data_IF_665068748574
#
_entry.id   IF_665068748574
#
_cell.length_a   1.000
_cell.length_b   1.000
_cell.length_c   1.000
_cell.angle_alpha   90.00
_cell.angle_beta   90.00
_cell.angle_gamma   90.00
#
_symmetry.space_group_name_H-M   'P 1'
#
loop_
_entity.id
_entity.type
_entity.pdbx_description
1 polymer ?
#
# COMPACT_ATOMS: atom_id res chain seq x y z
N UNK A 1 6.60 -80.12 6.43
CA UNK A 1 5.76 -79.69 5.29
C UNK A 1 4.96 -78.30 6.62
N UNK A 2 4.52 -76.90 6.27
CA UNK A 2 4.52 -76.21 6.96
C UNK A 2 4.82 -75.01 5.73
N UNK A 3 3.20 -74.26 5.78
CA UNK A 3 3.37 -73.21 4.79
C UNK A 3 3.78 -71.76 5.47
N UNK A 4 4.67 -71.09 4.77
CA UNK A 4 4.86 -69.35 4.99
C UNK A 4 3.98 -68.86 4.24
N UNK A 5 3.35 -67.85 5.34
CA UNK A 5 2.11 -66.62 4.93
C UNK A 5 2.96 -65.99 4.34
N UNK A 6 2.48 -65.46 3.32
CA UNK A 6 2.72 -63.79 2.80
C UNK A 6 1.82 -62.94 3.90
N UNK A 7 2.74 -61.28 4.41
CA UNK A 7 2.03 -60.59 4.45
C UNK A 7 1.96 -59.39 3.39
N UNK A 8 0.79 -59.44 3.23
CA UNK A 8 0.22 -58.50 2.31
C UNK A 8 0.12 -56.74 3.16
N UNK A 9 1.33 -56.11 2.69
CA UNK A 9 0.88 -54.83 2.65
C UNK A 9 -0.01 -54.13 2.41
N UNK A 10 -0.94 -53.50 2.64
CA UNK A 10 -1.91 -52.76 2.36
C UNK A 10 -1.23 -50.80 2.42
N UNK A 11 -1.51 -50.48 1.23
CA UNK A 11 -1.11 -49.06 1.42
C UNK A 11 -2.54 -48.61 1.58
N UNK A 12 -1.93 -47.73 2.67
CA UNK A 12 -3.40 -46.74 2.19
C UNK A 12 -3.03 -45.14 1.94
N UNK A 13 -3.75 -45.08 1.01
CA UNK A 13 -4.02 -43.86 0.08
C UNK A 13 -4.57 -42.68 1.08
N UNK A 14 -4.24 -41.72 1.54
CA UNK A 14 -4.67 -40.87 2.07
C UNK A 14 -4.80 -39.96 0.73
N UNK A 15 -6.29 -39.17 1.11
CA UNK A 15 -6.62 -38.31 0.12
C UNK A 15 -6.26 -36.90 0.68
N UNK A 16 -5.47 -35.96 -0.60
CA UNK A 16 -5.49 -35.08 -0.76
C UNK A 16 -6.72 -33.89 -0.43
N UNK A 17 -7.58 -33.73 0.17
CA UNK A 17 -8.58 -32.56 0.43
C UNK A 17 -7.66 -31.55 0.10
N UNK A 18 -8.10 -30.87 -1.04
CA UNK A 18 -7.82 -29.52 -1.37
C UNK A 18 -8.78 -28.59 -0.58
N UNK A 19 -7.91 -27.71 0.32
CA UNK A 19 -8.82 -26.92 0.99
C UNK A 19 -9.16 -25.26 -0.20
N UNK A 20 -10.47 -25.21 -0.05
CA UNK A 20 -10.57 -24.18 -0.84
C UNK A 20 -9.35 -22.75 -0.32
N UNK A 21 -8.41 -21.79 -1.17
CA UNK A 21 -8.08 -20.85 -0.59
C UNK A 21 -9.72 -19.65 -0.81
N UNK A 22 -8.96 -18.78 0.25
CA UNK A 22 -9.87 -17.74 0.04
C UNK A 22 -10.40 -16.83 -0.95
N UNK A 23 -10.83 -16.43 -0.72
CA UNK A 23 -10.79 -15.41 -2.22
C UNK A 23 -10.24 -13.92 -1.89
N UNK A 24 -9.34 -13.68 -2.65
CA UNK A 24 -8.62 -12.20 -2.43
C UNK A 24 -9.78 -11.05 -1.90
N UNK A 25 -8.88 -10.86 -0.78
CA UNK A 25 -10.00 -9.77 -0.21
C UNK A 25 -9.88 -8.19 -0.99
N UNK A 26 -10.83 -7.27 -1.41
CA UNK A 26 -10.39 -6.02 -2.06
C UNK A 26 -9.23 -5.37 -1.47
N UNK A 27 -8.54 -5.18 -0.66
CA UNK A 27 -7.97 -4.69 0.31
C UNK A 27 -6.43 -5.54 -0.90
N UNK A 28 -5.97 -6.68 -0.28
CA UNK A 28 -5.70 -7.54 -1.38
C UNK A 28 -5.15 -7.10 -2.84
N UNK A 29 -6.18 -7.61 -3.54
CA UNK A 29 -6.66 -6.71 -4.98
C UNK A 29 -6.11 -5.25 -5.23
N UNK A 30 -6.31 -4.34 -4.41
CA UNK A 30 -5.39 -3.27 -4.42
C UNK A 30 -4.01 -2.98 -4.22
N UNK A 31 -3.54 -3.54 -3.09
CA UNK A 31 -2.22 -4.06 -3.21
C UNK A 31 -1.77 -4.72 -4.38
N UNK A 32 -2.25 -5.48 -4.94
CA UNK A 32 -1.64 -6.59 -5.63
C UNK A 32 -1.55 -4.99 -7.37
N UNK A 33 -2.51 -4.44 -7.13
CA UNK A 33 -2.97 -3.48 -8.68
C UNK A 33 -1.90 -2.43 -8.33
N UNK A 34 -1.40 -1.87 -6.70
CA UNK A 34 -0.72 -1.01 -6.70
C UNK A 34 0.69 -1.27 -6.46
N UNK A 35 1.09 -2.56 -6.67
CA UNK A 35 3.02 -3.05 -6.16
C UNK A 35 3.06 -3.90 -7.20
N UNK A 36 2.91 -4.54 -8.06
CA UNK A 36 2.85 -5.69 -8.87
C UNK A 36 2.36 -5.65 -9.97
N UNK A 37 1.22 -5.36 -10.73
CA UNK A 37 1.08 -4.39 -12.12
C UNK A 37 2.08 -3.90 -12.94
N UNK A 38 2.18 -4.39 -14.15
CA UNK A 38 3.18 -4.23 -14.90
C UNK A 38 3.08 -3.31 -15.80
N UNK A 39 1.42 -2.89 -16.42
CA UNK A 39 0.75 -1.96 -17.33
C UNK A 39 -0.07 -1.09 -16.33
N UNK A 40 -0.33 -0.01 -17.09
CA UNK A 40 -1.49 0.56 -16.84
C UNK A 40 -2.96 0.29 -16.49
N UNK A 41 -3.19 -0.65 -17.76
CA UNK A 41 -4.61 -1.40 -17.80
C UNK A 41 -5.01 -2.46 -17.00
N UNK A 42 -3.93 -3.92 -16.82
CA UNK A 42 -3.88 -4.29 -16.22
C UNK A 42 -4.49 -3.91 -14.31
N UNK A 43 -3.52 -2.59 -13.92
CA UNK A 43 -3.92 -2.18 -12.84
C UNK A 43 -5.38 -1.25 -12.85
N UNK A 44 -5.57 -1.11 -13.75
CA UNK A 44 -6.88 -0.66 -13.76
C UNK A 44 -8.10 -1.63 -13.90
N UNK A 45 -7.54 -2.72 -14.25
CA UNK A 45 -8.94 -3.27 -13.77
C UNK A 45 -8.33 -4.11 -12.53
N UNK A 46 -7.34 -4.43 -11.98
CA UNK A 46 -7.68 -4.37 -10.83
C UNK A 46 -8.01 -3.59 -9.98
N UNK A 47 -8.04 -2.22 -10.24
CA UNK A 47 -8.42 -1.26 -9.19
C UNK A 47 -9.64 -1.36 -9.06
N UNK A 48 -10.76 -1.27 -10.65
CA UNK A 48 -12.30 -1.41 -10.57
C UNK A 48 -12.93 -3.02 -9.85
N UNK A 49 -11.90 -3.71 -9.96
CA UNK A 49 -12.35 -5.13 -9.30
C UNK A 49 -12.45 -5.05 -8.04
N UNK A 50 -11.30 -4.73 -7.07
CA UNK A 50 -11.31 -4.22 -5.89
C UNK A 50 -12.50 -3.20 -5.30
N UNK A 51 -12.67 -1.98 -6.38
CA UNK A 51 -14.16 -1.18 -5.85
C UNK A 51 -14.85 -1.57 -5.89
N UNK A 52 -15.48 -2.95 -6.46
CA UNK A 52 -16.81 -3.37 -6.89
C UNK A 52 -16.75 -4.32 -5.52
N UNK A 53 -15.82 -5.12 -5.35
CA UNK A 53 -15.97 -5.67 -3.49
C UNK A 53 -16.17 -5.10 -2.76
N UNK A 54 -15.68 -3.71 -2.85
CA UNK A 54 -15.91 -3.03 -1.68
C UNK A 54 -17.05 -2.68 -1.58
N UNK A 55 -17.76 -2.10 -2.76
CA UNK A 55 -19.56 -1.99 -2.84
C UNK A 55 -20.05 -3.03 -2.04
N UNK A 56 -19.63 -4.40 -2.45
CA UNK A 56 -20.52 -5.47 -2.25
C UNK A 56 -20.38 -5.64 -0.76
N UNK A 57 -19.77 -5.35 -0.37
CA UNK A 57 -18.94 -5.49 1.12
C UNK A 57 -20.33 -4.26 1.68
N UNK A 58 -20.16 -2.89 1.39
CA UNK A 58 -20.91 -1.93 1.80
C UNK A 58 -22.32 -2.27 1.99
N UNK A 59 -23.05 -2.93 0.54
CA UNK A 59 -24.22 -3.30 0.44
C UNK A 59 -25.01 -4.28 1.64
N UNK A 60 -23.54 -4.89 2.07
CA UNK A 60 -24.19 -5.95 2.99
C UNK A 60 -23.87 -5.16 4.40
N UNK A 61 -23.10 -4.47 4.81
CA UNK A 61 -22.97 -3.69 5.76
C UNK A 61 -22.20 -2.65 5.23
N UNK A 62 -23.04 -1.22 5.47
CA UNK A 62 -22.72 0.03 5.08
C UNK A 62 -21.84 0.80 6.14
N UNK A 63 -21.45 0.52 7.45
CA UNK A 63 -20.50 0.37 8.60
C UNK A 63 -19.32 -0.02 8.46
N UNK A 64 -19.01 -1.00 7.40
CA UNK A 64 -17.82 -1.44 7.32
C UNK A 64 -17.07 -0.80 6.39
N UNK A 65 -15.91 -0.19 7.48
CA UNK A 65 -14.89 0.81 7.30
C UNK A 65 -13.82 0.53 6.65
N UNK A 66 -13.16 -0.81 6.62
CA UNK A 66 -12.51 -1.17 5.63
C UNK A 66 -12.68 -1.30 4.11
N UNK A 67 -13.88 -1.34 4.11
CA UNK A 67 -14.09 -1.60 2.46
C UNK A 67 -14.83 -0.14 2.03
N UNK A 68 -15.06 0.72 3.30
CA UNK A 68 -15.35 2.38 3.08
C UNK A 68 -14.09 2.89 2.39
N UNK A 69 -12.35 2.57 3.30
CA UNK A 69 -11.43 2.80 2.85
C UNK A 69 -11.00 2.52 1.67
N UNK A 70 -11.23 1.20 1.31
CA UNK A 70 -10.78 0.49 0.23
C UNK A 70 -11.38 0.84 -1.12
N UNK A 71 -12.46 1.45 -0.95
CA UNK A 71 -13.12 2.13 -2.19
C UNK A 71 -12.86 3.79 -2.67
N UNK A 72 -12.47 4.48 -0.95
CA UNK A 72 -11.74 5.68 -1.32
C UNK A 72 -10.07 5.71 -1.73
N UNK A 73 -9.71 4.41 -1.58
CA UNK A 73 -8.23 4.33 -2.01
C UNK A 73 -8.14 3.81 -3.72
N UNK A 74 -9.13 3.20 -4.37
CA UNK A 74 -9.67 3.07 -5.29
C UNK A 74 -9.90 3.90 -6.47
N UNK A 75 -10.81 4.72 -5.60
CA UNK A 75 -11.15 5.71 -6.51
C UNK A 75 -9.57 6.89 -6.26
N UNK A 76 -8.58 6.90 -5.51
CA UNK A 76 -7.09 7.95 -5.88
C UNK A 76 -6.48 7.21 -6.48
N UNK A 77 -6.38 5.90 -6.20
CA UNK A 77 -5.32 5.19 -7.63
C UNK A 77 -6.26 5.02 -9.03
N UNK A 78 -7.27 5.32 -9.40
CA UNK A 78 -8.05 5.49 -10.46
C UNK A 78 -7.89 6.76 -10.87
N UNK A 79 -7.61 7.50 -10.21
CA UNK A 79 -7.06 9.44 -9.95
C UNK A 79 -5.94 9.53 -10.53
N UNK A 80 -4.97 8.95 -9.87
CA UNK A 80 -3.48 8.87 -10.80
C UNK A 80 -3.33 8.25 -11.75
N UNK A 81 -4.07 7.08 -11.69
CA UNK A 81 -3.86 6.67 -13.41
C UNK A 81 -4.02 6.98 -14.60
N UNK A 82 -5.34 7.51 -14.33
CA UNK A 82 -6.01 8.48 -15.29
C UNK A 82 -5.69 9.93 -15.53
N UNK A 83 -5.30 10.55 -14.49
CA UNK A 83 -5.35 12.28 -14.01
C UNK A 83 -6.86 13.09 -13.98
N UNK A 84 -7.36 12.41 -13.57
CA UNK A 84 -8.79 13.02 -13.14
C UNK A 84 -8.82 13.82 -12.47
N UNK A 85 -8.50 15.06 -11.85
CA UNK A 85 -8.90 15.52 -10.98
C UNK A 85 -10.12 15.92 -10.09
N UNK A 86 -10.74 15.64 -10.45
CA UNK A 86 -12.02 15.63 -9.89
C UNK A 86 -12.62 14.46 -9.17
N UNK A 87 -11.74 12.88 -9.28
CA UNK A 87 -11.27 11.51 -8.51
C UNK A 87 -10.80 12.34 -7.99
N UNK A 88 -9.50 12.76 -8.14
CA UNK A 88 -8.58 13.03 -6.71
C UNK A 88 -9.27 14.11 -5.60
N UNK A 89 -9.66 14.76 -5.60
CA UNK A 89 -10.35 15.70 -5.28
C UNK A 89 -11.58 14.72 -4.05
N UNK A 90 -12.28 13.69 -4.99
CA UNK A 90 -13.47 13.31 -4.54
C UNK A 90 -12.74 12.59 -3.52
N UNK A 91 -11.61 11.64 -3.57
CA UNK A 91 -10.93 10.83 -2.37
C UNK A 91 -10.26 11.10 -1.72
N UNK A 92 -9.86 12.56 -1.93
CA UNK A 92 -8.83 13.57 -0.67
C UNK A 92 -10.58 13.71 0.52
N UNK A 93 -11.63 14.24 -0.28
CA UNK A 93 -12.89 14.21 1.21
C UNK A 93 -12.77 12.75 1.43
N UNK A 94 -12.84 11.93 0.83
CA UNK A 94 -13.32 10.71 1.70
C UNK A 94 -12.24 10.62 2.71
N UNK A 95 -10.79 10.88 2.35
CA UNK A 95 -9.77 10.44 3.37
C UNK A 95 -10.19 11.18 4.56
N UNK A 96 -10.02 12.58 4.24
CA UNK A 96 -10.62 13.58 5.33
C UNK A 96 -11.70 13.19 6.33
N UNK A 97 -12.81 13.19 5.87
CA UNK A 97 -14.16 12.47 6.50
C UNK A 97 -13.44 11.00 7.17
N UNK A 98 -12.93 10.25 7.28
CA UNK A 98 -12.32 8.89 7.67
C UNK A 98 -11.68 9.75 8.79
N UNK A 99 -10.40 10.65 8.80
CA UNK A 99 -9.94 10.79 9.59
C UNK A 99 -10.92 11.86 10.91
N UNK A 100 -11.69 12.82 10.01
CA UNK A 100 -12.93 13.00 11.29
C UNK A 100 -13.57 12.18 12.03
N UNK A 101 -14.34 11.17 11.42
CA UNK A 101 -15.11 10.30 11.94
C UNK A 101 -13.60 9.38 13.25
N UNK A 102 -12.61 8.76 12.68
CA UNK A 102 -12.10 7.85 13.75
C UNK A 102 -10.09 8.73 13.30
N UNK A 103 -10.09 10.01 14.29
CA UNK A 103 -9.06 10.26 14.47
C UNK A 103 -7.61 9.51 14.84
N UNK A 104 -7.73 8.25 15.20
CA UNK A 104 -6.85 7.76 15.83
C UNK A 104 -6.65 6.23 14.73
N UNK A 105 -7.17 6.44 13.34
CA UNK A 105 -7.13 5.27 12.31
C UNK A 105 -5.85 6.12 12.03
N UNK A 106 -4.79 4.71 12.17
CA UNK A 106 -3.65 4.81 11.32
C UNK A 106 -3.15 5.09 9.47
N UNK A 107 -4.56 4.22 9.11
CA UNK A 107 -4.69 3.61 7.28
C UNK A 107 -5.47 5.00 7.21
N UNK A 108 -5.99 5.69 7.83
CA UNK A 108 -6.77 7.09 7.45
C UNK A 108 -6.00 8.18 7.38
N UNK A 109 -4.97 8.61 8.35
CA UNK A 109 -3.66 9.55 8.47
C UNK A 109 -2.91 9.02 7.93
N UNK A 110 -2.46 8.10 7.05
CA UNK A 110 -1.86 7.81 5.77
C UNK A 110 -1.97 7.99 4.49
N UNK A 111 -3.23 7.83 4.32
CA UNK A 111 -4.00 7.70 3.17
C UNK A 111 -4.33 9.49 2.86
N UNK A 112 -4.59 10.11 3.94
CA UNK A 112 -4.19 11.72 3.70
C UNK A 112 -2.74 12.48 3.75
N UNK A 113 -2.03 11.48 4.25
CA UNK A 113 -0.38 12.23 4.12
C UNK A 113 -0.01 11.69 2.93
N UNK A 114 -0.09 10.81 2.24
CA UNK A 114 0.12 9.33 0.71
C UNK A 114 -0.30 10.40 -0.33
N UNK A 115 -2.07 10.78 0.07
CA UNK A 115 -2.77 11.78 -1.43
C UNK A 115 -1.96 13.58 -1.23
N UNK A 116 -1.39 13.95 -0.33
CA UNK A 116 -0.65 14.74 -0.39
C UNK A 116 0.66 15.04 -0.81
N UNK A 117 1.27 14.08 -0.68
CA UNK A 117 2.54 13.59 -0.93
C UNK A 117 2.96 13.21 -2.58
N UNK A 118 2.02 12.03 -2.31
CA UNK A 118 2.19 11.94 -3.82
C UNK A 118 1.64 12.86 -5.00
N UNK A 119 0.64 13.79 -4.56
CA UNK A 119 0.50 14.73 -5.60
C UNK A 119 1.63 15.87 -6.14
N UNK A 120 2.31 16.39 -4.59
CA UNK A 120 3.73 16.82 -4.80
C UNK A 120 4.45 15.96 -5.74
N UNK A 121 4.94 14.68 -5.28
CA UNK A 121 5.87 14.05 -6.12
C UNK A 121 5.77 13.87 -7.62
N UNK A 122 4.35 14.14 -7.79
CA UNK A 122 3.87 13.92 -9.44
C UNK A 122 3.83 15.40 -10.07
N UNK A 123 3.40 16.38 -9.18
CA UNK A 123 3.06 17.61 -10.03
C UNK A 123 4.00 18.70 -9.64
N UNK A 124 4.85 18.61 -8.45
CA UNK A 124 5.79 19.54 -7.80
C UNK A 124 4.73 20.28 -6.65
N UNK A 125 5.33 21.28 -5.91
CA UNK A 125 4.63 21.46 -4.73
C UNK A 125 4.10 22.72 -4.94
N UNK A 126 4.45 24.04 -6.31
CA UNK A 126 3.41 24.85 -6.33
C UNK A 126 2.30 24.85 -7.32
N UNK A 127 2.09 23.73 -8.06
CA UNK A 127 1.68 23.25 -9.16
C UNK A 127 0.37 22.13 -8.56
N UNK A 128 0.75 21.39 -7.70
CA UNK A 128 -0.01 20.37 -6.57
C UNK A 128 -1.21 21.24 -5.75
N UNK A 129 -0.38 22.31 -5.09
CA UNK A 129 -1.01 23.11 -4.28
C UNK A 129 -2.11 24.28 -5.31
N UNK A 130 -1.70 24.45 -6.15
CA UNK A 130 -2.70 24.95 -6.74
C UNK A 130 -4.09 24.18 -7.98
N UNK A 131 -3.67 23.46 -8.21
CA UNK A 131 -4.80 22.07 -9.02
C UNK A 131 -5.58 21.44 -8.34
N UNK A 132 -4.91 21.02 -7.28
CA UNK A 132 -5.32 20.29 -6.40
C UNK A 132 -5.69 20.58 -4.45
N UNK A 133 -5.13 21.11 -4.04
CA UNK A 133 -4.91 22.15 -2.83
C UNK A 133 -3.92 20.79 -1.87
N UNK A 134 -2.75 20.51 -2.82
CA UNK A 134 -2.21 19.65 -1.32
C UNK A 134 -1.18 20.17 -0.80
N UNK A 135 -0.92 19.96 -0.01
CA UNK A 135 0.61 20.33 1.05
C UNK A 135 1.41 19.65 1.54
N UNK A 136 2.34 19.89 0.93
CA UNK A 136 3.69 19.21 1.55
C UNK A 136 4.04 18.66 3.13
N UNK A 137 3.50 19.86 4.05
CA UNK A 137 3.54 20.32 5.37
C UNK A 137 2.01 18.97 5.80
N UNK A 138 1.24 19.67 5.38
CA UNK A 138 0.03 18.40 5.94
C UNK A 138 0.37 17.17 5.45
N UNK A 139 0.81 16.69 4.64
CA UNK A 139 1.16 15.54 3.76
C UNK A 139 2.07 15.12 5.38
N UNK A 140 3.14 15.19 5.46
CA UNK A 140 4.54 14.97 6.65
C UNK A 140 3.89 14.51 7.87
N UNK A 141 2.93 16.04 8.32
CA UNK A 141 2.59 15.93 9.29
C UNK A 141 1.23 14.38 9.52
N UNK A 142 0.77 14.20 8.46
CA UNK A 142 -0.20 13.14 8.74
C UNK A 142 0.29 11.63 8.45
N UNK A 143 1.33 11.42 7.69
CA UNK A 143 2.63 10.28 7.73
C UNK A 143 3.20 10.28 9.06
N UNK A 144 3.81 11.10 10.05
CA UNK A 144 4.08 11.05 11.26
C UNK A 144 2.91 10.74 11.80
N UNK A 145 1.78 11.45 12.06
CA UNK A 145 0.47 10.58 12.58
C UNK A 145 0.21 9.17 12.29
N UNK A 146 0.89 8.44 11.08
CA UNK A 146 -0.16 7.26 10.78
C UNK A 146 1.35 6.47 11.14
N UNK A 147 2.58 6.52 11.25
CA UNK A 147 3.81 6.25 11.90
C UNK A 147 3.39 6.02 13.38
N UNK A 148 3.31 7.02 14.24
CA UNK A 148 2.52 7.16 15.38
C UNK A 148 1.50 5.98 16.11
N UNK A 149 0.54 6.61 15.11
CA UNK A 149 -0.26 5.53 15.97
C UNK A 149 -0.54 3.95 15.04
N UNK A 150 0.12 3.71 13.65
CA UNK A 150 0.18 2.51 13.42
C UNK A 150 1.39 1.29 14.08
N UNK A 151 1.61 1.81 15.78
CA UNK A 151 2.50 0.69 16.37
C UNK A 151 3.30 0.06 15.59
N UNK A 152 4.45 -0.93 15.48
CA UNK A 152 5.43 -1.82 15.01
C UNK A 152 5.07 -2.72 13.73
N UNK A 153 3.91 -1.93 13.21
CA UNK A 153 4.04 -2.38 11.41
C UNK A 153 4.52 -1.53 10.89
N UNK A 154 5.07 -2.68 9.40
CA UNK A 154 5.94 -1.95 8.91
C UNK A 154 5.32 -1.09 7.59
N UNK A 155 4.10 -1.27 7.65
CA UNK A 155 3.38 -0.02 6.57
C UNK A 155 4.02 1.41 6.41
N UNK A 156 3.32 1.73 7.61
CA UNK A 156 3.29 3.68 8.33
C UNK A 156 4.64 4.06 8.09
N UNK A 157 6.05 3.05 8.49
CA UNK A 157 7.44 3.82 8.58
C UNK A 157 7.73 3.65 6.95
N UNK A 158 7.49 2.60 6.53
CA UNK A 158 8.10 2.03 5.12
C UNK A 158 7.45 3.19 3.71
N UNK A 159 6.07 3.36 4.20
CA UNK A 159 5.44 4.43 3.43
C UNK A 159 5.77 5.79 3.35
N UNK A 160 5.89 6.35 4.84
CA UNK A 160 6.55 7.58 5.08
C UNK A 160 8.14 7.76 4.28
N UNK A 161 8.89 6.94 4.63
CA UNK A 161 10.41 6.42 4.16
C UNK A 161 10.06 7.06 2.42
N UNK A 162 9.70 6.30 2.36
CA UNK A 162 9.34 6.54 0.40
C UNK A 162 8.84 7.80 -0.21
N UNK A 163 8.05 7.99 0.59
CA UNK A 163 7.20 9.08 0.15
C UNK A 163 8.49 10.71 0.86
N UNK A 164 8.96 10.35 1.68
CA UNK A 164 9.90 11.35 2.07
C UNK A 164 11.20 11.52 1.16
N UNK A 165 11.92 10.08 1.23
CA UNK A 165 13.20 10.47 0.29
C UNK A 165 12.72 10.27 -1.04
N UNK A 166 11.51 9.86 -2.12
CA UNK A 166 11.01 10.46 -2.73
C UNK A 166 11.42 11.93 -3.21
N UNK A 167 11.11 12.95 -2.72
CA UNK A 167 10.67 14.20 -2.50
C UNK A 167 11.92 15.08 -2.22
N UNK A 168 12.62 14.52 -1.06
CA UNK A 168 14.33 14.69 -0.19
C UNK A 168 14.82 13.75 -0.11
N UNK A 169 16.12 13.06 -1.26
CA UNK A 169 16.67 12.25 -0.86
C UNK A 169 17.75 12.03 0.85
N UNK A 170 18.08 13.60 1.00
CA UNK A 170 19.03 13.56 1.90
C UNK A 170 18.03 13.22 3.20
N UNK A 171 16.94 13.52 3.45
CA UNK A 171 15.80 14.12 4.57
C UNK A 171 16.37 12.93 5.30
N UNK A 172 16.79 13.11 6.90
CA UNK A 172 17.13 12.66 7.68
C UNK A 172 16.30 11.59 8.67
N UNK A 173 14.91 12.24 8.47
CA UNK A 173 13.91 11.08 9.05
C UNK A 173 13.40 10.20 7.97
N UNK A 174 13.59 10.60 6.67
CA UNK A 174 13.45 9.42 5.73
C UNK A 174 14.33 7.96 6.02
N UNK A 175 15.69 8.51 6.15
CA UNK A 175 16.35 7.31 6.36
C UNK A 175 15.89 5.83 7.73
N UNK A 176 15.60 7.59 8.89
CA UNK A 176 15.18 6.57 10.15
C UNK A 176 13.76 6.17 10.15
N UNK A 177 13.20 6.14 9.32
CA UNK A 177 11.83 5.48 8.90
C UNK A 177 11.97 4.59 7.91
N UNK A 178 13.31 4.45 7.30
CA UNK A 178 13.19 2.86 6.63
C UNK A 178 14.16 2.30 7.00
N UNK A 179 14.97 2.36 8.17
CA UNK A 179 15.40 1.55 9.44
C UNK A 179 14.85 1.18 9.77
N UNK A 180 13.78 1.61 10.72
CA UNK A 180 12.84 0.83 11.55
C UNK A 180 11.81 0.35 10.41
N UNK A 181 11.37 0.65 9.31
CA UNK A 181 10.18 -0.54 8.64
C UNK A 181 11.09 -1.62 8.09
N UNK A 182 12.51 -1.54 8.24
CA UNK A 182 13.03 -2.47 7.42
C UNK A 182 13.13 -3.81 8.87
N UNK A 183 13.11 -3.16 9.71
CA UNK A 183 13.03 -4.38 11.01
C UNK A 183 11.47 -4.80 11.57
N UNK A 184 10.46 -3.30 11.19
CA UNK A 184 9.15 -3.82 12.07
C UNK A 184 7.98 -4.79 11.60
N UNK A 185 7.52 -5.56 12.36
CA UNK A 185 6.21 -6.40 12.05
C UNK A 185 6.00 -6.50 11.05
N UNK A 186 5.04 -7.32 10.10
CA UNK A 186 4.51 -7.71 9.37
C UNK A 186 3.16 -8.82 10.02
N UNK A 187 2.07 -7.59 9.40
CA UNK A 187 0.69 -7.88 10.22
C UNK A 187 -0.24 -8.17 8.78
N UNK A 188 -0.03 -7.49 7.59
CA UNK A 188 -0.86 -7.66 6.23
C UNK A 188 0.11 -8.00 5.29
N UNK A 189 -0.29 -8.41 3.94
CA UNK A 189 0.64 -8.39 2.75
C UNK A 189 1.75 -7.46 2.69
N UNK A 190 0.54 -6.12 2.51
CA UNK A 190 1.10 -4.48 2.69
C UNK A 190 2.29 -4.45 3.65
N UNK A 191 2.42 -4.99 4.44
CA UNK A 191 3.79 -4.55 5.36
C UNK A 191 4.77 -5.21 5.04
N UNK A 192 4.57 -6.86 4.20
CA UNK A 192 5.95 -7.08 4.10
C UNK A 192 6.18 -6.90 2.89
N UNK A 193 5.44 -6.32 1.94
CA UNK A 193 6.01 -5.29 0.12
C UNK A 193 6.42 -4.03 1.03
N UNK A 194 6.25 -3.08 2.10
CA UNK A 194 7.04 -2.23 2.65
C UNK A 194 8.54 -2.31 3.26
N UNK A 195 8.23 -3.63 3.90
CA UNK A 195 9.28 -3.84 5.26
C UNK A 195 10.80 -3.91 3.74
N UNK A 196 10.23 -4.53 2.30
CA UNK A 196 11.43 -5.19 2.28
C UNK A 196 11.71 -4.39 1.06
N UNK A 197 10.78 -3.31 0.62
CA UNK A 197 11.36 -1.77 0.04
C UNK A 197 11.94 -1.01 1.08
N UNK A 198 11.66 -0.92 1.78
CA UNK A 198 12.59 -0.36 3.03
C UNK A 198 14.35 -0.44 3.28
N UNK A 199 14.08 -2.22 3.27
CA UNK A 199 15.05 -2.73 3.05
C UNK A 199 16.16 -2.21 2.00
N UNK A 200 15.61 -2.49 0.59
CA UNK A 200 16.12 -1.80 -0.31
C UNK A 200 16.43 -0.64 -0.29
N UNK A 201 15.97 0.14 0.19
CA UNK A 201 16.37 1.13 -0.03
C UNK A 201 17.34 2.01 0.68
N UNK A 202 18.05 0.95 2.10
CA UNK A 202 19.23 1.17 3.29
C UNK A 202 20.47 0.99 2.25
N UNK A 203 20.42 0.80 0.98
CA UNK A 203 21.69 -0.10 -0.13
C UNK A 203 22.14 1.28 -0.18
N UNK A 204 21.19 1.92 -1.52
CA UNK A 204 21.48 3.44 -2.23
C UNK A 204 22.28 4.31 -0.68
N UNK A 205 20.94 4.47 0.13
CA UNK A 205 21.27 5.20 1.30
C UNK A 205 22.41 5.00 2.28
N UNK A 206 23.24 4.07 2.31
CA UNK A 206 24.23 3.65 3.41
C UNK A 206 25.67 3.86 2.30
N UNK A 207 25.50 3.92 1.10
CA UNK A 207 26.79 4.61 -0.18
C UNK A 207 26.49 6.05 -0.25
N UNK A 208 25.44 6.36 0.06
CA UNK A 208 25.41 8.25 -0.11
C UNK A 208 24.59 8.57 -1.20
N UNK A 209 24.56 7.48 -2.53
CA UNK A 209 23.77 7.74 -3.62
C UNK A 209 22.61 8.42 -3.62
N UNK A 210 22.06 9.85 -3.31
CA UNK A 210 21.19 10.34 -3.34
C UNK A 210 20.43 9.83 -4.53
N UNK A 211 21.01 9.84 -5.86
CA UNK A 211 19.89 10.08 -6.88
C UNK A 211 19.73 8.49 -7.27
N UNK A 212 20.49 7.21 -6.96
CA UNK A 212 19.81 5.92 -6.54
C UNK A 212 18.76 5.82 -5.44
N UNK A 213 18.43 6.68 -4.53
CA UNK A 213 18.01 6.38 -3.22
C UNK A 213 16.45 7.25 -4.06
N UNK A 214 16.29 8.52 -4.56
CA UNK A 214 15.44 9.01 -4.59
C UNK A 214 14.49 8.29 -5.95
N UNK A 215 15.64 7.85 -7.34
CA UNK A 215 14.79 6.74 -8.06
C UNK A 215 14.03 5.54 -7.57
N UNK A 216 14.52 4.80 -6.76
CA UNK A 216 14.52 3.83 -6.07
C UNK A 216 13.12 3.83 -5.81
N UNK A 217 12.41 5.09 -4.41
CA UNK A 217 12.03 5.68 -3.80
C UNK A 217 11.07 5.87 -4.88
N UNK A 218 11.32 6.20 -5.11
CA UNK A 218 9.62 6.58 -6.31
C UNK A 218 9.35 5.06 -7.14
N UNK A 219 10.23 4.21 -7.67
CA UNK A 219 9.79 3.01 -8.83
C UNK A 219 8.85 2.19 -6.74
N UNK A 220 9.81 2.69 -6.30
CA UNK A 220 8.46 1.63 -4.96
C UNK A 220 7.06 1.91 -4.38
N UNK A 221 7.16 3.26 -4.63
CA UNK A 221 5.71 3.51 -4.21
C UNK A 221 4.65 3.49 -5.34
N UNK A 222 3.33 3.12 -4.85
CA UNK A 222 2.58 2.48 -5.72
C UNK A 222 2.16 3.14 -7.15
N UNK A 223 2.27 2.30 -8.06
CA UNK A 223 2.64 2.55 -9.78
C UNK A 223 3.63 3.21 -10.12
N UNK A 224 4.66 2.70 -9.21
CA UNK A 224 6.24 3.77 -9.43
C UNK A 224 7.03 2.53 -10.95
N UNK A 225 6.48 1.75 -10.83
CA UNK A 225 6.67 0.67 -11.72
C UNK A 225 6.44 1.03 -13.01
N UNK A 226 5.39 1.43 -13.07
CA UNK A 226 4.09 1.77 -14.57
C UNK A 226 5.36 2.56 -15.75
N UNK A 227 5.33 1.84 -16.74
CA UNK A 227 5.86 2.58 -17.38
C UNK A 227 4.86 3.86 -18.04
N UNK A 228 5.26 5.11 -17.77
CA UNK A 228 4.46 6.63 -18.50
C UNK A 228 3.86 6.09 -20.03
#
# INVERSE_FOLDING_TARGET
MSPRGLAAFAFIAIPLLAVPLPAATPRQILTEAAFQSRDKASALALISEAEKGAVALLARDESNHEAALVRAMALGYRAKLTRSRADAIAARRLFERFAAVDPGDPDAAAAIGTWHLDSVIALGGFVAGMAVGAKKTTGLAMMDRAVALGGNRALFPGLAALLRLSIDPADPRGRALAETASAAGVVLPIDRIMQRSAAALLVPLRAGDRGATQALAKQLLPFGRLKR
#
